data_IF_141184042068
#
_entry.id   IF_141184042068
#
_cell.length_a   1.000
_cell.length_b   1.000
_cell.length_c   1.000
_cell.angle_alpha   90.00
_cell.angle_beta   90.00
_cell.angle_gamma   90.00
#
_symmetry.space_group_name_H-M   'P 1'
#
loop_
_entity.id
_entity.type
_entity.pdbx_description
1 polymer ?
#
# COMPACT_ATOMS: atom_id res chain seq x y z
N UNK A 1 1.90 12.13 -2.67
CA UNK A 1 1.82 11.55 -1.57
C UNK A 1 0.88 10.80 -1.45
N UNK A 2 1.50 9.30 -0.90
CA UNK A 2 0.50 8.26 -0.55
C UNK A 2 -0.51 8.35 0.40
N UNK A 3 -1.63 9.04 0.62
CA UNK A 3 -2.66 8.66 1.51
C UNK A 3 -3.35 7.58 1.70
N UNK A 4 -3.53 7.01 1.77
CA UNK A 4 -3.90 5.65 2.28
C UNK A 4 -4.89 5.46 2.99
N UNK A 5 -6.17 4.92 2.99
CA UNK A 5 -7.25 4.75 3.65
C UNK A 5 -7.56 3.25 3.49
N UNK A 6 -7.74 2.44 4.51
CA UNK A 6 -8.36 1.40 4.79
C UNK A 6 -10.06 1.16 4.58
N UNK A 7 -10.24 0.71 3.93
CA UNK A 7 -11.94 0.55 3.52
C UNK A 7 -11.94 -0.80 4.53
N UNK A 8 -13.22 -0.51 5.19
CA UNK A 8 -14.12 -2.19 5.79
C UNK A 8 -14.82 -3.09 4.36
N UNK A 9 -14.83 -2.03 3.38
CA UNK A 9 -15.56 -2.70 2.28
C UNK A 9 -14.91 -2.82 0.54
N UNK A 10 -14.56 -3.95 -0.13
CA UNK A 10 -13.94 -4.18 -1.60
C UNK A 10 -14.34 -3.03 -2.41
N UNK A 11 -15.67 -2.86 -2.33
CA UNK A 11 -16.20 -2.10 -3.26
C UNK A 11 -15.48 -0.84 -3.47
N UNK A 12 -15.17 -0.04 -2.11
CA UNK A 12 -15.15 0.99 -1.83
C UNK A 12 -14.08 1.36 -2.07
N UNK A 13 -12.69 0.16 -2.29
CA UNK A 13 -10.76 0.21 -2.30
C UNK A 13 -11.03 0.51 -3.50
N UNK A 14 -10.31 1.48 -4.42
CA UNK A 14 -9.33 1.73 -5.24
C UNK A 14 -8.45 0.10 -5.61
N UNK A 15 -8.05 -1.24 -4.96
CA UNK A 15 -7.25 -1.98 -4.82
C UNK A 15 -7.57 -2.62 -3.66
N UNK A 16 -7.40 -3.72 -4.12
CA UNK A 16 -6.88 -5.19 -2.49
C UNK A 16 -5.38 -5.06 -2.13
N UNK A 17 -5.35 -5.41 -1.02
CA UNK A 17 -3.84 -5.65 -0.47
C UNK A 17 -4.20 -6.98 -0.04
N UNK A 18 -3.18 -7.67 -0.11
CA UNK A 18 -2.53 -8.37 1.29
C UNK A 18 -1.41 -8.55 1.95
N UNK A 19 -1.08 -8.63 2.98
CA UNK A 19 -0.17 -8.35 4.14
C UNK A 19 0.12 -9.53 3.95
N UNK A 20 1.98 -9.91 3.24
CA UNK A 20 2.43 -11.24 3.31
C UNK A 20 3.36 -11.11 4.22
N UNK A 21 3.87 -12.37 5.03
CA UNK A 21 4.92 -12.54 5.89
C UNK A 21 6.49 -12.45 5.59
N UNK A 22 6.53 -12.61 4.06
CA UNK A 22 7.79 -12.35 3.62
C UNK A 22 7.97 -11.69 2.03
N UNK A 23 9.02 -10.58 2.41
CA UNK A 23 9.76 -10.25 1.24
C UNK A 23 9.38 -10.42 -0.32
N UNK A 24 9.52 -11.77 -0.33
CA UNK A 24 10.07 -12.66 -1.50
C UNK A 24 8.76 -13.18 -2.10
N UNK A 25 7.73 -12.94 -1.39
CA UNK A 25 6.35 -12.56 -1.39
C UNK A 25 5.27 -11.23 -2.09
N UNK A 26 6.21 -10.40 -1.90
CA UNK A 26 5.62 -9.32 -1.61
C UNK A 26 6.14 -8.48 -3.12
N UNK A 27 5.06 -8.48 -3.48
CA UNK A 27 4.99 -7.04 -4.87
C UNK A 27 5.47 -5.80 -4.42
N UNK A 28 5.40 -5.22 -3.47
CA UNK A 28 5.33 -4.13 -2.81
C UNK A 28 5.90 -3.83 -1.48
N UNK A 29 7.02 -3.62 -1.75
CA UNK A 29 7.42 -3.45 0.38
C UNK A 29 7.22 -2.02 0.73
N UNK A 30 6.05 -1.90 1.23
CA UNK A 30 5.80 -0.79 2.14
C UNK A 30 6.16 -0.05 3.64
N UNK A 31 6.67 1.05 3.54
CA UNK A 31 6.78 1.77 4.51
C UNK A 31 5.51 2.55 5.24
N UNK A 32 5.52 2.38 6.41
CA UNK A 32 4.81 2.85 7.24
C UNK A 32 5.14 4.47 8.01
N UNK A 33 4.26 5.80 6.98
CA UNK A 33 5.11 6.50 7.54
C UNK A 33 4.48 7.33 8.92
N UNK A 34 4.96 7.49 10.30
CA UNK A 34 4.41 8.20 11.24
C UNK A 34 3.80 9.82 10.55
N UNK A 35 4.57 10.22 9.89
CA UNK A 35 4.66 11.70 9.73
C UNK A 35 4.25 11.75 7.98
N UNK A 36 3.29 12.50 7.98
CA UNK A 36 2.73 13.03 6.77
C UNK A 36 3.96 13.36 5.51
N UNK A 37 4.87 14.23 6.01
CA UNK A 37 5.65 14.74 5.09
C UNK A 37 7.07 13.48 4.48
N UNK A 38 7.12 12.13 5.30
CA UNK A 38 8.05 11.09 5.01
C UNK A 38 7.21 10.36 4.21
N UNK A 39 5.93 10.33 3.71
CA UNK A 39 4.91 9.84 2.27
C UNK A 39 5.56 10.49 1.22
N UNK A 40 6.62 9.94 0.60
CA UNK A 40 7.32 10.73 -0.63
C UNK A 40 7.36 9.26 -1.47
N UNK A 41 6.58 9.47 -2.58
CA UNK A 41 6.32 8.46 -3.59
C UNK A 41 5.28 7.06 -3.40
N UNK A 42 5.27 6.76 -3.88
CA UNK A 42 4.11 5.29 -3.97
C UNK A 42 4.67 4.19 -2.99
N UNK A 43 5.58 3.97 -2.70
CA UNK A 43 6.48 3.00 -1.46
C UNK A 43 6.02 3.48 0.27
N UNK A 44 5.98 4.81 0.56
CA UNK A 44 5.72 5.14 1.79
C UNK A 44 4.17 5.63 2.11
N UNK A 45 3.21 4.64 2.97
CA UNK A 45 1.94 5.03 2.92
C UNK A 45 1.63 5.39 4.36
N UNK A 46 0.98 6.41 4.06
CA UNK A 46 -0.03 7.25 5.47
C UNK A 46 -0.99 6.75 5.15
N UNK A 47 -1.52 6.56 6.70
CA UNK A 47 -3.22 6.09 7.47
C UNK A 47 -3.26 7.12 7.44
N UNK A 48 -4.30 7.32 7.11
CA UNK A 48 -5.73 8.52 7.49
C UNK A 48 -6.97 8.00 7.79
N UNK A 49 -7.41 7.80 8.58
CA UNK A 49 -9.30 7.63 8.89
C UNK A 49 -10.34 8.44 8.27
N UNK A 50 -9.78 9.67 7.56
CA UNK A 50 -10.83 10.27 6.56
C UNK A 50 -10.26 10.11 4.99
N UNK A 51 -11.70 9.58 4.32
CA UNK A 51 -11.70 9.78 2.83
C UNK A 51 -11.46 11.18 2.57
N UNK A 52 -12.02 12.17 2.92
CA UNK A 52 -11.09 13.51 2.18
C UNK A 52 -9.90 13.80 2.29
N UNK A 53 -9.07 13.23 3.00
CA UNK A 53 -7.90 13.21 3.53
C UNK A 53 -6.94 12.05 2.53
N UNK A 54 -7.64 10.98 2.59
CA UNK A 54 -7.48 9.86 1.47
C UNK A 54 -7.05 10.05 -0.26
N UNK A 55 -5.74 9.79 -0.58
CA UNK A 55 -5.25 10.21 -2.34
C UNK A 55 -5.90 8.68 -2.85
N UNK A 56 -6.28 7.59 -1.80
CA UNK A 56 -6.07 6.34 -2.57
C UNK A 56 -6.54 5.32 -1.40
N UNK A 57 -7.92 4.50 -1.80
CA UNK A 57 -8.35 3.51 -0.68
C UNK A 57 -8.10 2.12 -1.19
N UNK A 58 -7.49 1.43 0.07
CA UNK A 58 -7.85 -0.36 -0.20
C UNK A 58 -8.08 -1.29 0.76
N UNK A 59 -8.67 -2.50 0.27
CA UNK A 59 -8.42 -3.25 1.37
C UNK A 59 -8.07 -3.92 1.16
N UNK A 60 -8.02 -4.46 2.99
CA UNK A 60 -7.19 -5.40 3.36
C UNK A 60 -7.67 -6.61 3.43
N UNK A 61 -7.21 -7.57 2.61
CA UNK A 61 -7.51 -9.07 2.54
C UNK A 61 -6.99 -10.06 3.24
N UNK A 62 -7.59 -11.26 3.15
CA UNK A 62 -6.11 -12.63 4.23
C UNK A 62 -5.61 -13.40 2.70
N UNK A 63 -5.86 -13.18 1.69
CA UNK A 63 -5.71 -14.26 0.45
C UNK A 63 -5.26 -13.22 -0.47
N UNK A 64 -3.82 -14.22 -0.78
CA UNK A 64 -3.23 -13.29 -1.78
C UNK A 64 -3.96 -13.57 -3.12
N UNK A 65 -4.50 -14.74 -3.54
CA UNK A 65 -5.49 -14.96 -4.29
C UNK A 65 -6.60 -13.50 -4.58
N UNK A 66 -7.34 -12.98 -3.77
CA UNK A 66 -8.24 -12.12 -3.81
C UNK A 66 -7.64 -10.54 -3.98
N UNK A 67 -6.03 -10.43 -3.69
CA UNK A 67 -5.30 -9.46 -3.70
C UNK A 67 -5.03 -8.80 -4.95
N UNK A 68 -4.78 -7.58 -5.57
CA UNK A 68 -4.02 -7.40 -6.40
C UNK A 68 -3.07 -6.76 -6.20
N UNK A 69 -2.62 -6.15 -5.17
CA UNK A 69 -1.11 -5.97 -4.38
C UNK A 69 -0.69 -7.27 -3.47
N UNK A 70 0.73 -7.91 -3.35
CA UNK A 70 1.10 -8.36 -2.27
C UNK A 70 1.68 -7.53 -1.59
N UNK A 71 1.56 -7.04 -0.37
CA UNK A 71 2.41 -5.90 0.18
C UNK A 71 2.94 -6.32 1.42
N UNK A 72 4.44 -6.02 1.63
CA UNK A 72 4.84 -6.62 2.92
C UNK A 72 5.41 -5.30 3.59
N UNK A 73 5.23 -4.99 4.80
CA UNK A 73 5.31 -3.78 5.73
C UNK A 73 7.01 -3.96 6.09
N UNK A 74 7.58 -3.08 6.12
CA UNK A 74 9.11 -2.53 5.91
C UNK A 74 9.66 -2.00 7.41
N UNK A 75 10.84 -2.10 7.77
CA UNK A 75 10.87 -1.00 9.21
C UNK A 75 11.65 0.06 8.90
N UNK A 76 11.63 0.20 7.83
CA UNK A 76 12.87 1.07 6.93
C UNK A 76 12.41 1.64 5.64
N UNK A 77 12.50 3.14 5.45
CA UNK A 77 12.13 3.56 4.26
C UNK A 77 13.24 2.95 2.66
N UNK A 78 14.56 2.59 3.22
CA UNK A 78 14.97 2.34 2.39
C UNK A 78 14.98 0.54 1.77
N UNK A 79 14.20 -0.04 2.37
CA UNK A 79 13.75 -1.03 2.26
C UNK A 79 12.43 -0.95 1.16
N UNK A 80 11.90 -0.07 1.38
CA UNK A 80 10.03 0.30 0.61
C UNK A 80 10.60 0.22 -0.89
N UNK A 81 9.81 -0.31 -1.55
CA UNK A 81 10.54 -0.77 -2.88
C UNK A 81 9.43 -1.21 -3.78
N UNK A 82 8.99 -0.83 -4.93
CA UNK A 82 8.52 -1.78 -5.73
C UNK A 82 9.43 -2.71 -6.30
N UNK A 83 9.13 -4.11 -5.85
CA UNK A 83 9.50 -5.25 -6.06
C UNK A 83 9.20 -6.24 -7.48
N UNK A 84 8.02 -6.23 -7.59
CA UNK A 84 7.02 -6.20 -9.08
C UNK A 84 6.80 -4.87 -9.98
N UNK A 85 8.38 -5.27 -10.78
CA UNK A 85 7.75 -3.85 -11.86
C UNK A 85 6.74 -3.95 -12.97
N UNK A 86 6.22 -5.18 -12.91
CA UNK A 86 4.90 -5.19 -13.83
C UNK A 86 3.51 -5.02 -13.41
N UNK A 87 3.65 -4.20 -12.01
CA UNK A 87 2.60 -4.31 -11.35
C UNK A 87 1.58 -2.59 -11.94
N UNK A 88 0.57 -2.54 -11.46
CA UNK A 88 -0.55 -1.72 -12.89
C UNK A 88 -0.33 -0.72 -11.76
N UNK A 89 -0.26 -0.45 -10.56
CA UNK A 89 -0.26 0.41 -9.41
C UNK A 89 1.00 1.35 -8.89
N UNK A 90 2.48 0.64 -10.07
CA UNK A 90 3.33 1.44 -9.90
C UNK A 90 3.86 2.76 -10.36
N UNK A 91 3.65 3.72 -9.68
CA UNK A 91 3.57 5.04 -10.34
C UNK A 91 1.82 6.27 -10.37
N UNK A 92 0.80 5.28 -9.85
CA UNK A 92 -0.21 5.54 -10.12
C UNK A 92 -0.90 6.64 -8.39
N UNK A 93 0.13 5.99 -7.45
CA UNK A 93 -0.24 6.27 -5.65
C UNK A 93 0.13 7.46 -5.56
N UNK A 94 1.11 7.93 -6.34
CA UNK A 94 1.92 9.44 -6.38
C UNK A 94 1.16 10.56 -6.71
#
# INVERSE_FOLDING_TARGET
MAKILVTKYEHQADATVCEVAHESQADLCWYEAAYEPQARGDTTWYFVDYATQASFKIFKVKFESQADIKAFQVKTPEQAGWRDAGNRFKGKMG
#
